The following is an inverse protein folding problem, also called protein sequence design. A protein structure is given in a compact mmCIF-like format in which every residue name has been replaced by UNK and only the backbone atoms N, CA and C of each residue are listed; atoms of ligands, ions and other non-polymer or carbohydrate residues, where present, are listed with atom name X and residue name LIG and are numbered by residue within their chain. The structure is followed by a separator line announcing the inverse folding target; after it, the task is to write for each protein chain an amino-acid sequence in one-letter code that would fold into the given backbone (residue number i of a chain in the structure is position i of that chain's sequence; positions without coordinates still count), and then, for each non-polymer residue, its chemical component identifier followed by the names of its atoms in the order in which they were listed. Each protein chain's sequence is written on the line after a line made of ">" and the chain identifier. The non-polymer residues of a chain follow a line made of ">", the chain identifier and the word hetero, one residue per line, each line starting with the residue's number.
data_IF_893602483803
#
_entry.id   IF_893602483803
#
_cell.length_a   1.000
_cell.length_b   1.000
_cell.length_c   1.000
_cell.angle_alpha   90.00
_cell.angle_beta   90.00
_cell.angle_gamma   90.00
#
_symmetry.space_group_name_H-M   'P 1'
#
loop_
_entity.id
_entity.type
_entity.pdbx_description
1 polymer ?
#
# COMPACT_ATOMS: atom_id res chain seq x y z
N UNK A 1 -17.71 9.82 30.81
CA UNK A 1 -17.59 8.23 29.89
C UNK A 1 -16.69 7.96 29.55
N UNK A 2 -15.86 7.01 30.38
CA UNK A 2 -14.49 6.52 29.98
C UNK A 2 -14.52 5.84 28.27
N UNK A 3 -14.13 6.74 27.00
CA UNK A 3 -13.63 5.48 25.77
C UNK A 3 -12.57 4.87 25.84
N UNK A 4 -12.18 3.57 26.10
CA UNK A 4 -11.53 2.99 25.58
C UNK A 4 -10.82 3.38 24.47
N UNK A 5 -9.58 3.82 24.22
CA UNK A 5 -9.10 4.10 23.34
C UNK A 5 -7.97 2.92 23.04
N UNK A 6 -8.88 1.81 21.59
CA UNK A 6 -7.87 0.74 21.70
C UNK A 6 -6.96 1.16 20.63
N UNK A 7 -5.71 1.27 20.75
CA UNK A 7 -4.51 1.70 19.96
C UNK A 7 -5.00 0.67 18.78
N UNK A 8 -4.91 0.46 17.58
CA UNK A 8 -4.97 -0.03 16.08
C UNK A 8 -6.27 -0.53 15.61
N UNK A 9 -7.37 0.34 15.99
CA UNK A 9 -8.51 0.23 15.07
C UNK A 9 -8.60 1.50 14.04
N UNK A 10 -7.89 2.29 13.85
CA UNK A 10 -7.23 2.81 12.87
C UNK A 10 -6.08 2.28 12.05
N UNK A 11 -5.83 1.55 12.55
CA UNK A 11 -4.89 0.79 11.54
C UNK A 11 -5.14 0.31 10.25
N UNK A 12 -4.89 0.62 9.26
CA UNK A 12 -5.13 -0.04 7.69
C UNK A 12 -4.76 -1.56 7.52
N UNK A 13 -6.29 -1.72 6.92
CA UNK A 13 -6.56 -3.36 6.82
C UNK A 13 -5.30 -4.25 6.57
N UNK A 14 -4.18 -4.91 7.63
CA UNK A 14 -3.46 -5.57 7.01
C UNK A 14 -3.55 -7.13 7.24
N UNK A 15 -3.86 -7.37 5.90
CA UNK A 15 -4.13 -9.12 5.40
C UNK A 15 -2.74 -9.74 5.77
N UNK A 16 -2.70 -11.04 6.48
CA UNK A 16 -1.42 -11.28 7.11
C UNK A 16 -0.83 -10.88 5.88
N UNK A 17 0.82 -10.56 5.55
CA UNK A 17 1.30 -10.23 4.91
C UNK A 17 1.12 -9.55 3.78
N UNK A 18 0.06 -8.95 3.64
CA UNK A 18 -0.36 -7.69 2.50
C UNK A 18 -0.59 -6.55 2.82
N UNK A 19 -0.05 -5.25 2.56
CA UNK A 19 -0.44 -4.18 3.03
C UNK A 19 -1.73 -3.77 1.94
N UNK A 20 -3.01 -3.37 2.49
CA UNK A 20 -4.19 -2.63 1.90
C UNK A 20 -3.62 -2.19 0.50
N UNK A 21 -2.93 -0.77 0.57
CA UNK A 21 -2.17 -0.39 -0.74
C UNK A 21 -2.19 -1.01 -1.28
N UNK A 22 -1.45 -2.23 -1.20
CA UNK A 22 -0.16 -2.90 -2.50
C UNK A 22 -1.62 -4.37 -2.97
N UNK A 23 -2.37 -4.22 -2.15
CA UNK A 23 -3.79 -5.20 -2.82
C UNK A 23 -4.07 -4.57 -3.58
N UNK A 24 -4.96 -3.03 -3.72
CA UNK A 24 -5.58 -2.29 -4.56
C UNK A 24 -4.45 -2.10 -5.70
N UNK A 25 -3.24 -2.09 -5.70
CA UNK A 25 -2.28 -2.07 -7.22
C UNK A 25 -2.27 -3.47 -7.79
N UNK A 26 -2.44 -4.48 -6.69
CA UNK A 26 -2.18 -6.05 -7.32
C UNK A 26 -3.45 -6.20 -8.40
N UNK A 27 -4.77 -5.88 -7.74
CA UNK A 27 -6.01 -6.21 -8.51
C UNK A 27 -5.79 -5.24 -9.42
N UNK A 28 -5.78 -4.35 -9.55
CA UNK A 28 -5.88 -2.92 -10.46
C UNK A 28 -4.71 -3.70 -11.86
N UNK A 29 -3.57 -3.94 -11.71
CA UNK A 29 -2.81 -4.57 -12.50
C UNK A 29 -3.83 -5.47 -12.95
N UNK A 30 -4.31 -6.80 -12.40
CA UNK A 30 -4.99 -7.61 -13.10
C UNK A 30 -6.28 -7.51 -13.93
N UNK A 31 -7.26 -6.25 -13.44
CA UNK A 31 -8.00 -5.37 -13.74
C UNK A 31 -7.44 -4.62 -15.29
N UNK A 32 -6.39 -4.28 -15.27
CA UNK A 32 -5.68 -3.63 -16.60
C UNK A 32 -5.29 -4.88 -17.44
N UNK A 33 -4.52 -5.88 -16.95
CA UNK A 33 -4.00 -6.76 -18.25
C UNK A 33 -5.14 -7.28 -18.66
N UNK A 34 -6.24 -7.45 -17.96
CA UNK A 34 -7.56 -7.93 -18.84
C UNK A 34 -8.24 -7.05 -19.52
N UNK A 35 -8.32 -5.88 -19.45
CA UNK A 35 -8.69 -5.67 -20.47
C UNK A 35 -8.22 -5.27 -21.54
N UNK A 36 -6.94 -5.01 -21.53
CA UNK A 36 -5.56 -4.77 -22.32
C UNK A 36 -5.88 -5.89 -23.31
N UNK A 37 -5.84 -6.95 -22.99
CA UNK A 37 -5.81 -8.42 -23.60
C UNK A 37 -7.19 -8.22 -24.34
N UNK A 38 -8.30 -8.33 -24.02
CA UNK A 38 -9.06 -7.89 -24.78
C UNK A 38 -9.40 -7.07 -25.78
N UNK A 39 -8.82 -5.94 -25.51
CA UNK A 39 -8.63 -4.71 -26.59
C UNK A 39 -7.41 -5.22 -27.81
N UNK A 40 -6.66 -5.48 -27.40
CA UNK A 40 -5.62 -5.95 -27.99
C UNK A 40 -6.21 -7.71 -29.05
N UNK A 41 -7.07 -8.44 -28.19
CA UNK A 41 -7.72 -9.44 -29.26
C UNK A 41 -8.38 -9.32 -29.73
N UNK A 42 -9.16 -7.71 -29.48
CA UNK A 42 -10.19 -7.57 -30.49
C UNK A 42 -9.66 -6.71 -31.85
N UNK A 43 -8.44 -6.54 -31.63
CA UNK A 43 -7.69 -5.94 -33.27
C UNK A 43 -7.30 -6.72 -34.03
N UNK A 44 -7.44 -8.39 -33.11
CA UNK A 44 -6.89 -9.70 -34.48
C UNK A 44 -5.30 -9.61 -33.89
N UNK A 45 -4.74 -9.48 -33.15
CA UNK A 45 -3.16 -9.65 -32.84
C UNK A 45 -3.42 -11.37 -32.28
N UNK A 46 -2.26 -11.83 -33.15
CA UNK A 46 -1.46 -13.39 -32.86
C UNK A 46 -1.98 -13.50 -31.12
N UNK A 47 -2.81 -14.31 -30.82
CA UNK A 47 -3.06 -14.96 -29.60
C UNK A 47 -1.72 -15.69 -28.53
N UNK A 48 -0.83 -16.12 -29.77
CA UNK A 48 0.42 -16.19 -28.74
C UNK A 48 1.21 -15.16 -28.37
N UNK A 49 1.34 -14.12 -29.55
CA UNK A 49 2.09 -12.89 -28.65
C UNK A 49 1.10 -12.07 -27.53
N UNK A 50 -0.45 -11.86 -27.85
CA UNK A 50 -0.83 -11.99 -26.40
C UNK A 50 -0.84 -12.81 -25.23
N UNK A 51 -0.65 -13.72 -25.37
CA UNK A 51 0.14 -14.85 -24.60
C UNK A 51 0.81 -14.64 -23.75
N UNK A 52 2.25 -14.36 -24.14
CA UNK A 52 3.47 -14.16 -24.09
C UNK A 52 3.24 -12.71 -23.14
N UNK A 53 2.78 -11.44 -23.87
CA UNK A 53 2.83 -9.96 -23.18
C UNK A 53 2.29 -10.23 -22.19
N UNK A 54 0.74 -11.21 -21.76
CA UNK A 54 -0.14 -11.02 -20.83
C UNK A 54 0.74 -11.94 -19.38
N UNK A 55 1.14 -13.00 -19.85
CA UNK A 55 2.26 -13.52 -18.82
C UNK A 55 3.60 -12.31 -18.08
N UNK A 56 4.19 -11.96 -19.08
CA UNK A 56 5.52 -11.31 -19.03
C UNK A 56 4.92 -10.07 -17.92
N UNK A 57 4.21 -9.54 -18.55
CA UNK A 57 3.46 -8.03 -17.83
C UNK A 57 2.64 -8.31 -16.10
N UNK A 58 2.16 -9.82 -15.83
CA UNK A 58 1.53 -10.20 -14.92
C UNK A 58 2.88 -10.59 -14.04
N UNK A 59 4.03 -11.08 -14.36
CA UNK A 59 5.09 -11.51 -13.99
C UNK A 59 5.82 -10.35 -13.62
N UNK A 60 6.09 -9.30 -14.23
CA UNK A 60 6.86 -7.78 -14.01
C UNK A 60 5.87 -7.43 -12.94
N UNK A 61 4.83 -7.26 -12.74
CA UNK A 61 3.69 -6.54 -11.76
C UNK A 61 3.71 -6.76 -10.26
N UNK A 62 3.68 -8.50 -10.48
CA UNK A 62 4.33 -9.25 -9.02
C UNK A 62 5.65 -8.94 -8.48
N UNK A 63 6.60 -9.18 -9.67
CA UNK A 63 8.25 -8.49 -8.89
C UNK A 63 8.16 -7.18 -8.34
N UNK A 64 7.28 -6.40 -9.07
CA UNK A 64 7.64 -4.87 -9.05
C UNK A 64 7.08 -4.61 -7.60
N UNK A 65 5.64 -5.29 -7.32
CA UNK A 65 5.17 -4.56 -6.47
C UNK A 65 5.77 -5.63 -5.25
N UNK A 66 6.41 -6.84 -4.89
CA UNK A 66 7.21 -7.63 -3.89
C UNK A 66 8.15 -6.37 -3.72
N UNK A 67 8.76 -6.20 -4.23
CA UNK A 67 10.24 -5.39 -4.43
C UNK A 67 9.88 -4.02 -3.73
N UNK A 68 8.78 -3.76 -4.16
CA UNK A 68 8.11 -2.31 -3.16
C UNK A 68 7.57 -2.74 -1.81
N UNK A 69 7.12 -3.52 -1.56
CA UNK A 69 6.59 -4.07 -0.47
C UNK A 69 7.51 -4.15 0.41
N UNK A 70 8.62 -5.11 0.21
CA UNK A 70 9.73 -5.70 0.90
C UNK A 70 10.62 -4.01 1.26
N UNK A 71 10.48 -3.05 -0.08
CA UNK A 71 11.58 -1.63 0.16
C UNK A 71 10.55 -0.90 1.68
N UNK A 72 9.29 -0.47 1.78
CA UNK A 72 8.65 0.41 1.71
C UNK A 72 7.56 0.57 3.47
N UNK A 73 7.68 -1.01 3.63
CA UNK A 73 6.98 -0.92 4.97
C UNK A 73 4.94 -0.71 4.33
N UNK A 74 4.98 -0.78 6.13
CA UNK A 74 3.27 0.11 5.85
C UNK A 74 2.82 0.93 5.06
N UNK A 75 3.57 1.45 5.23
CA UNK A 75 3.54 3.15 4.72
C UNK A 75 3.86 3.66 3.30
N UNK A 76 4.36 2.92 2.87
CA UNK A 76 4.76 3.37 1.63
C UNK A 76 5.76 4.40 1.53
N UNK A 77 5.72 4.90 0.32
CA UNK A 77 6.46 6.28 0.33
C UNK A 77 6.07 7.50 0.74
N UNK A 78 4.87 7.21 1.74
CA UNK A 78 4.19 8.45 1.90
C UNK A 78 4.60 9.17 2.90
N UNK A 79 5.84 8.49 4.04
CA UNK A 79 6.00 9.14 5.15
C UNK A 79 7.77 9.68 5.02
N UNK A 80 8.42 9.41 3.46
CA UNK A 80 9.25 10.44 3.19
C UNK A 80 9.70 11.86 3.51
N UNK A 81 8.36 12.16 3.61
CA UNK A 81 8.38 13.78 3.43
C UNK A 81 7.78 14.92 4.60
N UNK A 82 8.03 14.17 6.06
CA UNK A 82 7.51 15.31 6.96
C UNK A 82 8.43 15.43 7.65
N UNK A 83 9.30 16.91 7.37
CA UNK A 83 10.18 17.76 7.78
C UNK A 83 9.95 17.48 9.43
N UNK A 84 10.87 17.09 9.82
CA UNK A 84 10.32 16.93 11.82
C UNK A 84 10.76 18.64 12.44
N UNK A 85 9.35 18.66 13.11
CA UNK A 85 9.55 19.92 13.93
C UNK A 85 10.55 20.42 14.81
N UNK A 86 11.11 21.24 14.07
CA UNK A 86 12.67 21.78 14.65
C UNK A 86 12.88 22.09 16.69
N UNK A 87 11.81 22.24 16.41
CA UNK A 87 11.30 22.23 18.28
C UNK A 87 10.25 21.57 18.68
N UNK A 88 10.14 21.35 19.74
CA UNK A 88 8.89 21.13 20.30
C UNK A 88 8.18 21.40 22.07
N UNK A 89 7.93 22.68 22.03
CA UNK A 89 7.81 23.78 23.55
C UNK A 89 6.50 22.51 24.16
N UNK A 90 6.99 22.08 25.29
CA UNK A 90 5.99 21.37 26.18
C UNK A 90 5.98 22.64 27.30
N UNK A 91 5.19 23.28 27.93
CA UNK A 91 4.60 24.24 28.62
C UNK A 91 3.93 23.05 29.84
N UNK A 92 4.33 21.96 29.70
CA UNK A 92 3.65 21.57 30.80
C UNK A 92 5.08 19.89 31.23
N UNK A 93 5.28 19.63 32.29
CA UNK A 93 6.28 18.71 32.80
C UNK A 93 5.96 17.33 32.48
N UNK A 94 6.46 16.52 31.93
CA UNK A 94 5.97 15.30 31.52
C UNK A 94 5.64 14.12 31.22
N UNK A 95 5.74 14.37 33.20
CA UNK A 95 5.00 13.47 34.16
C UNK A 95 3.49 13.61 34.28
N UNK A 96 2.71 14.88 33.72
CA UNK A 96 1.36 15.15 34.09
C UNK A 96 0.91 14.46 32.44
N UNK A 97 1.75 14.68 31.50
CA UNK A 97 1.23 14.22 30.13
C UNK A 97 0.99 12.78 30.31
N UNK A 98 1.79 11.99 30.92
CA UNK A 98 1.68 10.42 30.79
C UNK A 98 0.41 10.01 31.53
N UNK A 99 0.15 10.97 33.04
CA UNK A 99 -1.01 10.64 33.82
C UNK A 99 -2.18 11.29 33.24
N UNK A 100 -1.86 11.84 32.16
CA UNK A 100 -3.70 12.10 32.01
C UNK A 100 -3.84 11.47 30.40
N UNK A 101 -3.73 10.20 30.27
CA UNK A 101 -4.35 9.11 29.92
C UNK A 101 -5.29 8.69 30.32
N UNK A 102 -6.55 9.17 29.59
CA UNK A 102 -7.63 8.04 30.18
C UNK A 102 -7.76 6.46 30.10
#
# INVERSE_FOLDING_TARGET
>A
MKTKVMKGIDDEIEFKGFKGRYFYQLAGSVLGLLTLVFLLYTIGINSFILLFAAVGALAFALTYIKGNMEKNGKYGHIHHRHAPPQHIIINTPFHKLIAKQP
#
